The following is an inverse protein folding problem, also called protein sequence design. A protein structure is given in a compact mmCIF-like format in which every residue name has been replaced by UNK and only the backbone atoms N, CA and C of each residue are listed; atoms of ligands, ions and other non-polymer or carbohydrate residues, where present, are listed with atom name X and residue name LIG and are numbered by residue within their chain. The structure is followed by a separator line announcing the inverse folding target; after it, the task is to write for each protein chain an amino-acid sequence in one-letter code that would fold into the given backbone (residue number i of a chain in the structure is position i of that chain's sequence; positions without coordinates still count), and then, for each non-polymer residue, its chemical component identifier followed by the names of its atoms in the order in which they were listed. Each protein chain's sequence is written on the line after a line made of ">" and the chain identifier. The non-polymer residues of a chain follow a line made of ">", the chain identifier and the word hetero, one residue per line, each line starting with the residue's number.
data_IF_925891216840
#
_entry.id   IF_925891216840
#
_cell.length_a   1.000
_cell.length_b   1.000
_cell.length_c   1.000
_cell.angle_alpha   90.00
_cell.angle_beta   90.00
_cell.angle_gamma   90.00
#
_symmetry.space_group_name_H-M   'P 1'
#
loop_
_entity.id
_entity.type
_entity.pdbx_description
1 polymer ?
#
# COMPACT_ATOMS: atom_id res chain seq x y z
N UNK A 1 25.86 -0.13 7.19
CA UNK A 1 24.54 0.85 7.52
C UNK A 1 24.76 2.41 7.27
N UNK A 2 25.86 2.90 7.33
CA UNK A 2 26.08 4.12 7.59
C UNK A 2 26.02 5.06 5.60
N UNK A 3 26.27 4.09 4.54
CA UNK A 3 25.73 4.03 3.74
C UNK A 3 24.24 4.24 3.07
N UNK A 4 23.31 3.60 3.47
CA UNK A 4 21.71 3.21 2.92
C UNK A 4 21.36 4.63 3.91
N UNK A 5 21.61 5.15 5.25
CA UNK A 5 21.36 6.36 5.58
C UNK A 5 21.85 7.62 5.00
N UNK A 6 22.87 7.27 4.23
CA UNK A 6 23.47 8.85 3.05
C UNK A 6 22.55 8.98 1.80
N UNK A 7 22.31 7.25 1.67
CA UNK A 7 20.89 7.71 0.29
C UNK A 7 19.69 7.68 0.54
N UNK A 8 19.08 7.37 1.70
CA UNK A 8 17.26 7.44 2.25
C UNK A 8 17.71 9.17 2.44
N UNK A 9 18.94 10.23 2.74
CA UNK A 9 19.13 11.44 2.53
C UNK A 9 18.74 12.38 1.28
N UNK A 10 18.92 11.92 0.45
CA UNK A 10 18.11 12.51 -1.10
C UNK A 10 16.70 12.23 -1.01
N UNK A 11 16.02 11.18 -0.18
CA UNK A 11 14.33 11.12 -0.42
C UNK A 11 14.09 12.61 0.59
N UNK A 12 14.53 13.38 1.15
CA UNK A 12 14.09 14.49 1.74
C UNK A 12 13.03 15.23 0.52
N UNK A 13 11.74 16.12 1.23
CA UNK A 13 11.02 15.67 2.81
C UNK A 13 10.29 14.20 2.80
N UNK A 14 10.44 14.11 3.82
CA UNK A 14 9.51 12.43 4.38
C UNK A 14 8.25 12.60 4.83
N UNK A 15 7.75 13.81 4.89
CA UNK A 15 6.33 14.12 5.13
C UNK A 15 5.52 13.31 4.23
N UNK A 16 5.92 12.32 3.11
CA UNK A 16 5.10 11.55 2.29
C UNK A 16 4.65 9.98 3.21
N UNK A 17 5.92 9.76 4.17
CA UNK A 17 5.56 8.43 4.89
C UNK A 17 4.53 8.42 5.57
N UNK A 18 4.27 8.67 6.59
CA UNK A 18 3.04 8.95 7.07
C UNK A 18 1.53 8.82 6.35
N UNK A 19 1.74 9.60 5.38
CA UNK A 19 0.58 9.18 4.70
C UNK A 19 0.66 7.80 4.10
N UNK A 20 1.55 7.78 3.53
CA UNK A 20 1.81 6.71 2.60
C UNK A 20 1.50 4.97 3.75
N UNK A 21 1.69 5.09 5.06
CA UNK A 21 1.67 3.90 6.01
C UNK A 21 0.45 3.73 6.35
N UNK A 22 -0.68 5.02 6.41
CA UNK A 22 -2.05 5.01 6.45
C UNK A 22 -2.60 4.39 5.29
N UNK A 23 -2.27 4.73 4.08
CA UNK A 23 -3.03 3.74 3.29
C UNK A 23 -2.54 2.43 2.60
N UNK A 24 -1.32 1.97 3.58
CA UNK A 24 -0.69 0.68 3.02
C UNK A 24 -1.42 0.05 4.53
N UNK A 25 -1.45 0.57 5.29
CA UNK A 25 -2.37 0.09 6.70
C UNK A 25 -3.67 -0.19 6.35
N UNK A 26 -4.70 0.59 5.93
CA UNK A 26 -5.84 0.46 5.43
C UNK A 26 -5.94 -0.23 4.08
N UNK A 27 -5.16 -0.33 3.32
CA UNK A 27 -4.85 -1.35 2.34
C UNK A 27 -5.03 -2.49 2.44
N UNK A 28 -3.77 -3.38 3.23
CA UNK A 28 -3.75 -4.68 4.10
C UNK A 28 -5.06 -4.52 4.80
N UNK A 29 -5.95 -3.66 5.47
CA UNK A 29 -6.73 -4.25 6.10
C UNK A 29 -8.04 -4.41 5.22
N UNK A 30 -7.96 -3.72 4.36
CA UNK A 30 -9.75 -4.33 3.58
C UNK A 30 -8.87 -5.65 2.47
N UNK A 31 -7.47 -5.60 2.31
CA UNK A 31 -7.26 -6.91 1.43
C UNK A 31 -7.34 -7.80 2.19
N UNK A 32 -7.08 -8.12 3.49
CA UNK A 32 -7.03 -9.09 4.60
C UNK A 32 -8.69 -9.41 4.81
N UNK A 33 -9.71 -8.43 5.07
CA UNK A 33 -10.95 -8.09 5.04
C UNK A 33 -11.73 -8.96 3.93
N UNK A 34 -11.25 -9.18 2.94
CA UNK A 34 -11.71 -9.57 1.42
C UNK A 34 -11.42 -11.35 1.48
N UNK A 35 -10.91 -11.95 2.41
CA UNK A 35 -10.36 -12.66 2.86
C UNK A 35 -11.31 -13.51 3.92
N UNK A 36 -11.49 -12.76 4.54
CA UNK A 36 -12.78 -13.03 5.82
C UNK A 36 -13.94 -13.83 5.29
N UNK A 37 -14.40 -12.37 4.48
CA UNK A 37 -15.63 -12.11 3.37
C UNK A 37 -15.98 -12.98 2.48
N UNK A 38 -15.27 -14.28 2.45
CA UNK A 38 -15.87 -15.28 1.33
C UNK A 38 -15.99 -16.21 2.05
N UNK A 39 -15.51 -16.27 3.72
CA UNK A 39 -16.42 -17.20 4.82
C UNK A 39 -17.89 -16.97 4.46
N UNK A 40 -18.79 -15.61 4.72
CA UNK A 40 -20.05 -15.76 4.90
C UNK A 40 -20.70 -15.90 3.87
N UNK A 41 -19.74 -15.43 2.48
CA UNK A 41 -20.26 -15.38 1.39
C UNK A 41 -20.92 -17.08 0.92
N UNK A 42 -19.61 -18.09 1.22
CA UNK A 42 -19.97 -19.70 1.10
C UNK A 42 -20.59 -20.04 2.07
N UNK A 43 -20.91 -19.21 3.28
CA UNK A 43 -22.04 -19.66 4.17
C UNK A 43 -23.41 -19.69 3.56
N UNK A 44 -23.48 -18.31 3.55
CA UNK A 44 -25.22 -18.26 2.76
C UNK A 44 -25.03 -18.98 1.36
N UNK A 45 -24.08 -19.38 0.73
CA UNK A 45 -24.22 -20.21 -0.66
C UNK A 45 -24.69 -21.26 -0.36
N UNK A 46 -24.08 -22.12 0.87
CA UNK A 46 -24.12 -23.88 1.48
C UNK A 46 -25.08 -23.96 2.18
N UNK A 47 -25.87 -22.61 2.86
CA UNK A 47 -26.91 -22.64 3.72
C UNK A 47 -25.95 -22.78 5.01
N UNK A 48 -25.08 -22.96 5.72
CA UNK A 48 -24.23 -22.74 6.90
C UNK A 48 -24.20 -21.56 7.57
N UNK A 49 -25.26 -20.87 7.43
CA UNK A 49 -25.19 -19.63 8.34
C UNK A 49 -25.76 -19.32 9.54
N UNK A 50 -25.11 -20.28 10.73
CA UNK A 50 -25.21 -20.31 12.17
C UNK A 50 -24.48 -20.10 12.92
N UNK A 51 -23.27 -19.82 12.53
CA UNK A 51 -22.48 -19.10 13.20
C UNK A 51 -22.18 -17.93 13.33
N UNK A 52 -22.99 -17.16 11.99
CA UNK A 52 -23.48 -15.42 12.06
C UNK A 52 -24.73 -15.38 13.01
N UNK A 53 -25.47 -16.48 13.29
CA UNK A 53 -26.98 -16.30 13.52
C UNK A 53 -26.82 -16.62 15.20
N UNK A 54 -26.01 -17.16 15.48
CA UNK A 54 -25.92 -17.54 17.37
C UNK A 54 -25.57 -16.58 18.20
N UNK A 55 -24.05 -16.09 17.75
CA UNK A 55 -23.63 -15.13 18.59
C UNK A 55 -24.06 -13.31 18.31
N UNK A 56 -25.30 -13.44 17.80
CA UNK A 56 -25.74 -12.18 17.15
C UNK A 56 -26.52 -11.27 17.82
N UNK A 57 -25.53 -9.93 18.47
CA UNK A 57 -26.35 -9.13 19.45
C UNK A 57 -28.27 -8.70 19.10
N UNK A 58 -29.08 -8.87 19.74
CA UNK A 58 -30.39 -8.61 19.46
C UNK A 58 -30.58 -7.18 19.48
N UNK A 59 -29.90 -6.33 19.90
CA UNK A 59 -29.82 -4.64 19.57
C UNK A 59 -28.25 -3.98 19.14
N UNK A 60 -28.32 -3.04 18.19
CA UNK A 60 -26.78 -2.13 17.95
C UNK A 60 -26.19 -2.27 19.10
N UNK A 61 -24.85 -2.75 19.62
CA UNK A 61 -23.84 -2.68 20.56
C UNK A 61 -23.33 -1.47 20.41
N UNK A 62 -23.13 -0.69 21.89
CA UNK A 62 -22.69 0.72 21.64
C UNK A 62 -21.10 1.08 21.28
N UNK A 63 -21.05 2.15 20.62
CA UNK A 63 -19.85 2.66 19.81
C UNK A 63 -18.46 2.11 20.09
N UNK A 64 -17.74 1.52 20.30
CA UNK A 64 -16.43 0.85 20.46
C UNK A 64 -15.23 0.53 19.30
N UNK A 65 -13.86 1.20 19.89
CA UNK A 65 -12.98 1.31 18.66
C UNK A 65 -12.15 -0.04 18.99
N UNK A 66 -13.35 -1.28 18.56
CA UNK A 66 -12.47 -2.23 18.89
C UNK A 66 -12.51 -3.76 17.48
N UNK A 67 -11.77 -4.69 17.50
CA UNK A 67 -12.42 -5.52 16.16
C UNK A 67 -13.40 -6.28 16.25
N UNK A 68 -13.36 -6.70 17.45
CA UNK A 68 -14.95 -7.44 18.19
C UNK A 68 -15.86 -6.79 17.47
N UNK A 69 -16.28 -5.01 17.73
CA UNK A 69 -17.21 -4.05 17.63
C UNK A 69 -17.63 -4.68 16.22
N UNK A 70 -16.27 -4.48 15.07
CA UNK A 70 -16.72 -4.67 13.60
C UNK A 70 -17.36 -5.97 13.50
N UNK A 71 -17.09 -6.99 14.14
CA UNK A 71 -17.52 -8.78 13.73
C UNK A 71 -18.72 -8.08 14.34
N UNK A 72 -19.40 -7.86 15.40
CA UNK A 72 -20.91 -8.08 16.20
C UNK A 72 -22.06 -6.93 15.21
N UNK A 73 -21.65 -5.87 14.30
CA UNK A 73 -22.15 -5.12 13.61
C UNK A 73 -22.70 -5.79 12.12
N UNK A 74 -21.50 -6.37 11.69
CA UNK A 74 -21.40 -7.48 10.57
C UNK A 74 -22.63 -8.12 11.27
N UNK A 75 -22.44 -8.84 11.87
CA UNK A 75 -23.14 -10.34 12.46
C UNK A 75 -24.70 -9.78 12.81
N UNK A 76 -24.89 -8.85 13.25
CA UNK A 76 -26.09 -7.99 13.45
C UNK A 76 -26.92 -7.82 11.64
N UNK A 77 -26.12 -7.50 11.04
CA UNK A 77 -26.85 -6.63 9.26
C UNK A 77 -26.81 -7.93 8.88
N UNK A 78 -25.84 -8.64 9.03
CA UNK A 78 -25.56 -10.23 8.85
C UNK A 78 -27.37 -10.99 9.07
N UNK A 79 -27.76 -11.33 10.02
CA UNK A 79 -28.80 -11.81 10.53
C UNK A 79 -30.13 -10.52 10.00
N UNK A 80 -30.20 -9.36 10.54
CA UNK A 80 -31.36 -8.76 9.63
C UNK A 80 -31.65 -8.66 8.53
N UNK A 81 -30.41 -9.15 7.26
CA UNK A 81 -30.63 -9.03 6.25
C UNK A 81 -31.00 -10.80 5.71
N UNK A 82 -30.97 -11.62 6.27
CA UNK A 82 -31.48 -13.48 6.58
C UNK A 82 -32.63 -13.39 6.64
N UNK A 83 -33.27 -12.64 7.65
CA UNK A 83 -34.57 -12.53 8.21
C UNK A 83 -35.64 -12.10 7.58
N UNK A 84 -35.31 -10.36 6.87
CA UNK A 84 -36.30 -9.74 6.01
C UNK A 84 -35.95 -9.95 4.31
N UNK A 85 -34.94 -9.99 3.85
CA UNK A 85 -34.87 -10.82 2.65
C UNK A 85 -34.36 -12.34 2.09
N UNK A 86 -34.29 -13.22 3.05
CA UNK A 86 -34.32 -14.44 2.87
C UNK A 86 -32.59 -14.44 2.70
N UNK A 87 -32.59 -15.66 1.79
CA UNK A 87 -30.68 -16.36 1.35
C UNK A 87 -30.64 -15.57 -0.04
N UNK A 88 -31.43 -15.14 -0.77
CA UNK A 88 -30.91 -14.83 -2.16
C UNK A 88 -30.78 -12.54 -1.43
N UNK A 89 -31.40 -12.21 -0.82
CA UNK A 89 -31.43 -11.01 -0.47
C UNK A 89 -29.72 -10.83 0.30
N UNK A 90 -29.70 -11.49 1.39
CA UNK A 90 -28.12 -11.69 2.20
C UNK A 90 -27.44 -12.07 1.25
N UNK A 91 -26.67 -12.98 0.55
CA UNK A 91 -26.25 -12.75 -1.10
C UNK A 91 -25.83 -12.41 -1.20
N UNK A 92 -26.87 -11.00 -2.09
CA UNK A 92 -26.67 -9.75 -2.94
C UNK A 92 -25.74 -8.80 -2.13
N UNK A 93 -26.27 -8.93 -0.51
CA UNK A 93 -25.77 -7.57 0.39
C UNK A 93 -24.10 -8.41 0.37
N UNK A 94 -23.24 -9.72 1.06
CA UNK A 94 -22.31 -9.97 0.94
C UNK A 94 -21.65 -9.95 0.29
N UNK A 95 -22.06 -10.09 -1.26
CA UNK A 95 -21.86 -9.98 -2.95
C UNK A 95 -20.93 -8.42 -2.95
N UNK A 96 -22.23 -7.37 -2.78
CA UNK A 96 -21.75 -6.37 -2.98
C UNK A 96 -21.06 -5.40 -2.16
N UNK A 97 -20.54 -6.57 -0.70
CA UNK A 97 -19.77 -5.32 0.45
C UNK A 97 -18.25 -6.08 -0.13
N UNK A 98 -18.05 -7.53 -0.81
CA UNK A 98 -16.83 -7.75 -1.18
C UNK A 98 -16.45 -6.87 -1.77
N UNK A 99 -17.66 -6.74 -3.07
CA UNK A 99 -16.94 -5.74 -4.08
C UNK A 99 -16.53 -4.51 -3.72
N UNK A 100 -17.29 -3.92 -2.82
CA UNK A 100 -16.66 -2.52 -1.88
C UNK A 100 -15.41 -2.80 -1.47
N UNK A 101 -15.32 -3.57 -0.43
CA UNK A 101 -14.17 -3.97 0.13
C UNK A 101 -12.80 -4.26 -0.75
N UNK A 102 -13.10 -5.02 -2.04
CA UNK A 102 -12.09 -5.42 -2.70
C UNK A 102 -11.76 -3.96 -4.05
N UNK A 103 -12.58 -3.06 -3.90
CA UNK A 103 -12.35 -2.02 -4.69
C UNK A 103 -11.75 -0.64 -3.29
N UNK A 104 -11.88 -0.67 -2.51
CA UNK A 104 -11.67 0.12 -1.34
C UNK A 104 -9.72 -0.41 -1.20
N UNK A 105 -9.75 -1.45 -1.38
CA UNK A 105 -8.05 -2.23 -0.87
C UNK A 105 -7.83 -2.17 -2.19
N UNK A 106 -8.43 -2.27 -3.47
CA UNK A 106 -7.25 -1.86 -4.77
C UNK A 106 -7.19 -0.36 -5.30
N UNK A 107 -8.39 0.76 -4.42
CA UNK A 107 -7.98 1.89 -4.53
C UNK A 107 -6.78 2.83 -3.10
N UNK A 108 -6.66 2.05 -2.12
CA UNK A 108 -5.37 2.39 -0.86
C UNK A 108 -4.76 1.77 -1.78
N UNK A 109 -4.13 0.59 -1.92
CA UNK A 109 -3.19 -0.34 -3.09
C UNK A 109 -2.79 0.99 -4.02
N UNK A 110 -3.71 1.90 -4.93
CA UNK A 110 -3.03 2.70 -6.04
C UNK A 110 -2.56 3.98 -5.70
N UNK A 111 -3.13 4.29 -4.58
CA UNK A 111 -2.89 5.52 -3.76
C UNK A 111 -1.57 5.20 -3.19
N UNK A 112 -1.29 4.38 -2.35
CA UNK A 112 -0.15 3.87 -2.13
C UNK A 112 1.28 3.93 -2.92
N UNK A 113 0.50 3.26 -4.16
CA UNK A 113 1.81 3.15 -5.02
C UNK A 113 1.91 4.67 -5.59
N UNK A 114 1.13 5.28 -6.21
CA UNK A 114 1.33 6.51 -6.63
C UNK A 114 1.77 7.66 -5.94
N UNK A 115 1.62 7.62 -4.75
CA UNK A 115 2.93 8.36 -3.96
C UNK A 115 3.92 7.85 -3.53
N UNK A 116 4.48 6.53 -3.76
CA UNK A 116 5.93 5.65 -3.48
C UNK A 116 6.33 6.14 -5.09
N UNK A 117 5.26 6.14 -6.64
CA UNK A 117 5.78 6.56 -7.53
C UNK A 117 6.31 7.74 -7.65
N UNK A 118 5.90 8.85 -7.12
CA UNK A 118 5.93 10.39 -6.68
C UNK A 118 7.48 10.77 -6.33
N UNK A 119 7.52 9.53 -4.81
CA UNK A 119 8.92 9.85 -4.02
C UNK A 119 10.29 9.29 -5.05
N UNK A 120 9.98 8.03 -5.65
CA UNK A 120 10.82 7.63 -6.60
C UNK A 120 11.36 8.59 -7.92
N UNK A 121 10.48 9.68 -8.47
CA UNK A 121 10.89 10.26 -9.63
C UNK A 121 11.72 11.50 -8.78
N UNK A 122 11.10 12.17 -7.29
CA UNK A 122 12.16 12.68 -6.76
C UNK A 122 13.29 12.25 -6.71
N UNK A 123 13.03 11.26 -5.72
CA UNK A 123 14.56 10.63 -5.59
C UNK A 123 15.56 10.48 -6.60
N UNK A 124 15.31 10.03 -7.87
CA UNK A 124 16.00 10.12 -9.31
C UNK A 124 16.04 11.80 -9.41
N UNK A 125 15.56 12.53 -9.35
CA UNK A 125 16.38 13.91 -9.46
C UNK A 125 16.62 14.47 -9.16
N UNK A 126 16.50 14.06 -7.40
CA UNK A 126 17.84 14.52 -6.40
C UNK A 126 19.28 14.08 -6.89
N UNK A 127 19.06 12.47 -6.67
CA UNK A 127 20.41 12.17 -7.42
C UNK A 127 21.13 13.00 -8.42
N UNK A 128 20.21 12.80 -9.68
CA UNK A 128 20.63 13.48 -10.85
C UNK A 128 21.38 14.98 -10.45
N UNK A 129 20.65 15.12 -9.99
CA UNK A 129 21.53 16.79 -9.41
C UNK A 129 22.34 16.89 -8.93
N UNK A 130 22.77 16.23 -7.87
CA UNK A 130 23.57 16.31 -6.98
C UNK A 130 25.36 15.64 -7.71
N UNK A 131 24.94 14.73 -8.18
CA UNK A 131 25.72 14.41 -9.25
C UNK A 131 26.58 14.97 -10.41
N UNK A 132 25.46 15.67 -11.28
CA UNK A 132 25.95 16.41 -12.12
C UNK A 132 26.51 18.26 -11.64
N UNK A 133 26.20 18.63 -10.48
CA UNK A 133 26.94 19.88 -9.41
C UNK A 133 28.22 19.35 -9.25
N UNK A 134 28.36 17.62 -8.86
CA UNK A 134 29.70 17.37 -8.76
C UNK A 134 30.47 17.31 -9.79
N UNK A 135 29.79 16.57 -10.61
CA UNK A 135 30.78 16.29 -12.11
C UNK A 135 31.34 17.77 -12.53
N UNK A 136 30.46 19.30 -12.25
CA UNK A 136 30.90 20.22 -13.16
C UNK A 136 31.77 21.15 -11.97
N UNK A 137 31.86 20.63 -10.79
CA UNK A 137 33.05 21.20 -9.38
C UNK A 137 34.68 20.37 -10.24
N UNK A 138 34.61 19.46 -10.69
CA UNK A 138 36.00 18.85 -11.37
C UNK A 138 36.64 19.91 -12.01
N UNK A 139 37.88 19.93 -11.34
CA UNK A 139 38.77 20.55 -12.19
C UNK A 139 39.20 19.57 -13.15
N UNK A 140 39.87 20.49 -14.33
CA UNK A 140 39.98 20.00 -15.65
C UNK A 140 41.86 18.97 -16.01
N UNK A 141 41.91 19.23 -14.86
CA UNK A 141 43.24 18.36 -14.50
C UNK A 141 42.97 16.28 -14.39
N UNK A 142 41.71 16.36 -13.72
CA UNK A 142 40.97 15.35 -13.86
C UNK A 142 40.62 14.35 -14.89
N UNK A 143 40.13 15.73 -16.33
CA UNK A 143 39.74 14.89 -17.23
C UNK A 143 40.57 14.76 -18.31
N UNK A 144 42.34 14.97 -17.90
CA UNK A 144 43.24 15.07 -18.58
C UNK A 144 43.92 13.45 -19.03
N UNK A 145 43.82 12.91 -17.75
CA UNK A 145 44.54 11.97 -17.51
C UNK A 145 43.62 10.49 -17.56
N UNK A 146 42.43 10.59 -17.64
CA UNK A 146 41.54 9.51 -17.70
C UNK A 146 40.89 8.93 -19.31
N UNK A 147 41.26 7.90 -19.82
CA UNK A 147 40.46 7.08 -20.96
C UNK A 147 39.35 7.95 -21.43
N UNK A 148 38.54 8.73 -21.87
CA UNK A 148 37.75 9.81 -22.15
C UNK A 148 36.05 8.94 -22.35
N UNK A 149 36.64 7.58 -23.39
CA UNK A 149 35.37 6.55 -22.71
C UNK A 149 35.44 6.19 -21.29
N UNK A 150 36.03 5.55 -20.29
CA UNK A 150 36.09 5.18 -19.13
C UNK A 150 35.26 6.41 -17.95
N UNK A 151 35.27 7.55 -18.67
CA UNK A 151 34.22 8.71 -17.88
C UNK A 151 33.43 8.81 -18.43
N UNK A 152 32.76 8.66 -19.42
CA UNK A 152 31.04 8.16 -20.03
C UNK A 152 30.55 7.29 -19.57
N UNK A 153 31.46 6.17 -19.52
CA UNK A 153 30.79 4.93 -18.72
C UNK A 153 30.31 4.66 -17.38
N UNK A 154 31.55 5.47 -16.27
CA UNK A 154 31.29 5.80 -15.15
C UNK A 154 30.07 6.83 -14.99
N UNK A 155 30.16 8.04 -15.93
CA UNK A 155 29.23 8.87 -15.79
C UNK A 155 27.71 8.42 -16.33
N UNK A 156 27.57 7.26 -16.62
CA UNK A 156 26.70 7.16 -17.14
C UNK A 156 25.97 5.85 -16.60
N UNK A 157 26.53 4.51 -16.73
CA UNK A 157 26.24 3.06 -16.04
C UNK A 157 26.27 3.06 -14.63
N UNK A 158 27.29 3.60 -13.83
CA UNK A 158 27.63 3.54 -12.52
C UNK A 158 26.82 4.83 -11.66
N UNK A 159 26.87 5.56 -12.54
CA UNK A 159 25.02 6.93 -12.07
C UNK A 159 23.66 5.89 -12.18
N UNK A 160 23.82 5.12 -13.12
CA UNK A 160 22.45 4.75 -13.43
C UNK A 160 22.44 3.59 -12.52
N UNK A 161 23.10 2.28 -12.23
CA UNK A 161 23.15 1.69 -11.12
C UNK A 161 22.80 1.81 -10.10
N UNK A 162 23.64 3.29 -9.51
CA UNK A 162 22.83 3.79 -8.29
C UNK A 162 22.14 4.45 -8.32
N UNK A 163 21.49 4.90 -9.19
CA UNK A 163 19.68 5.60 -9.30
C UNK A 163 19.03 4.29 -8.89
N UNK A 164 18.97 2.82 -9.62
CA UNK A 164 18.38 1.91 -9.51
C UNK A 164 18.66 1.68 -8.08
N UNK A 165 19.41 1.30 -7.57
CA UNK A 165 19.70 0.65 -6.16
C UNK A 165 19.13 1.08 -5.32
N UNK A 166 19.10 2.66 -5.40
CA UNK A 166 18.31 3.64 -3.87
C UNK A 166 16.73 3.40 -4.50
N UNK A 167 16.48 3.15 -5.68
CA UNK A 167 14.99 3.16 -6.06
C UNK A 167 14.26 2.01 -5.40
N UNK A 168 14.80 0.68 -6.00
CA UNK A 168 14.78 -0.67 -5.37
C UNK A 168 15.27 -0.85 -4.46
N UNK A 169 15.96 -0.20 -3.31
CA UNK A 169 15.74 -0.35 -1.99
C UNK A 169 14.40 0.58 -1.05
N UNK A 170 13.78 1.37 -1.61
CA UNK A 170 12.48 2.45 -1.21
C UNK A 170 11.68 1.52 -1.74
N UNK A 171 11.68 0.58 -2.03
CA UNK A 171 10.36 -0.36 -2.63
C UNK A 171 9.93 -1.76 -2.36
#
# INVERSE_FOLDING_TARGET
>A
MKTYLRLLSFAKPYNFVPLYAVYATLGIFFGTANFTLIIPLLNVLFGTTGTHTADAPATLPAFSLSLAYIKLVFDYYFTYMLTHYGKQGTLAFVCGLVIGSVFLSNLFRYLGGRLLAGVRARVVRNVRSALFERITELELGYFSGERKGDLISRLTNDVQEVEISVVNTLT
#
